data_IF_319106356530
#
_entry.id   IF_319106356530
#
_cell.length_a   1.000
_cell.length_b   1.000
_cell.length_c   1.000
_cell.angle_alpha   90.00
_cell.angle_beta   90.00
_cell.angle_gamma   90.00
#
_symmetry.space_group_name_H-M   'P 1'
#
loop_
_entity.id
_entity.type
_entity.pdbx_description
1 polymer ?
#
# COMPACT_ATOMS: atom_id res chain seq x y z
N UNK A 1 21.77 -9.70 -17.08
CA UNK A 1 21.35 -8.67 -15.62
C UNK A 1 21.34 -9.80 -15.01
N UNK A 2 21.89 -10.33 -13.62
CA UNK A 2 22.03 -10.63 -12.53
C UNK A 2 20.76 -10.18 -11.68
N UNK A 3 20.22 -11.23 -11.51
CA UNK A 3 18.78 -11.01 -10.58
C UNK A 3 19.27 -11.07 -9.08
N UNK A 4 18.90 -9.72 -8.22
CA UNK A 4 19.16 -9.58 -7.05
C UNK A 4 18.14 -10.41 -5.94
N UNK A 5 19.19 -11.46 -5.43
CA UNK A 5 18.53 -12.53 -5.20
C UNK A 5 18.02 -11.89 -3.82
N UNK A 6 18.92 -11.40 -3.07
CA UNK A 6 18.71 -10.78 -1.60
C UNK A 6 19.44 -9.97 -1.20
N UNK A 7 19.06 -9.03 -0.16
CA UNK A 7 19.97 -7.84 0.71
C UNK A 7 19.50 -7.89 2.08
N UNK A 8 21.05 -8.76 2.52
CA UNK A 8 21.50 -8.74 4.55
C UNK A 8 22.02 -7.53 4.81
N UNK A 9 21.46 -7.13 5.86
CA UNK A 9 22.15 -6.21 6.75
C UNK A 9 22.80 -7.47 7.33
N UNK A 10 24.27 -7.29 7.39
CA UNK A 10 24.92 -7.84 8.60
C UNK A 10 24.51 -8.38 10.23
N UNK A 11 24.18 -9.18 10.91
CA UNK A 11 23.77 -8.64 12.27
C UNK A 11 24.83 -8.36 13.47
N UNK A 12 26.15 -8.81 12.78
CA UNK A 12 27.08 -8.24 14.02
C UNK A 12 27.48 -6.98 13.46
N UNK A 13 28.04 -6.28 12.36
CA UNK A 13 28.18 -4.88 12.26
C UNK A 13 26.97 -3.89 12.25
N UNK A 14 25.46 -4.45 11.90
CA UNK A 14 24.30 -3.72 12.00
C UNK A 14 23.83 -3.21 12.99
N UNK A 15 23.68 -4.12 14.23
CA UNK A 15 23.45 -3.98 15.48
C UNK A 15 22.60 -2.97 15.61
N UNK A 16 23.13 -1.88 15.63
CA UNK A 16 22.83 -0.16 15.67
C UNK A 16 21.60 -0.09 15.60
N UNK A 17 21.65 -0.59 13.89
CA UNK A 17 21.11 0.11 13.19
C UNK A 17 19.69 -0.73 12.43
N UNK A 18 19.71 -1.82 13.13
CA UNK A 18 18.67 -3.11 13.46
C UNK A 18 17.66 -2.40 15.09
N UNK A 19 18.27 -2.51 15.74
CA UNK A 19 17.74 -1.71 16.73
C UNK A 19 17.00 -0.40 16.59
N UNK A 20 17.52 0.52 15.80
CA UNK A 20 17.17 1.20 15.17
C UNK A 20 15.93 1.46 14.48
N UNK A 21 16.05 0.61 13.26
CA UNK A 21 14.89 0.53 12.50
C UNK A 21 13.54 -0.02 13.48
N UNK A 22 14.01 -1.12 14.13
CA UNK A 22 12.73 -1.85 14.85
C UNK A 22 11.49 -0.45 16.03
N UNK A 23 12.35 0.75 16.14
CA UNK A 23 12.02 1.50 16.50
C UNK A 23 11.07 2.84 15.96
N UNK A 24 12.27 3.01 14.82
CA UNK A 24 12.06 3.90 13.99
C UNK A 24 10.39 3.61 13.50
N UNK A 25 10.64 2.46 12.71
CA UNK A 25 9.44 2.08 11.85
C UNK A 25 7.97 2.19 12.74
N UNK A 26 8.44 1.90 13.63
CA UNK A 26 6.72 2.13 15.05
C UNK A 26 6.82 3.89 15.31
N UNK A 27 7.25 4.58 15.36
CA UNK A 27 7.18 6.15 15.15
C UNK A 27 6.57 6.73 13.78
N UNK A 28 7.19 6.15 12.84
CA UNK A 28 6.76 6.80 11.51
C UNK A 28 5.68 5.90 11.23
N UNK A 29 5.19 4.64 11.77
CA UNK A 29 4.10 4.44 11.20
C UNK A 29 2.96 5.05 12.14
N UNK A 30 3.01 5.19 13.20
CA UNK A 30 2.09 6.20 14.11
C UNK A 30 2.12 7.54 13.68
N UNK A 31 3.03 8.51 13.48
CA UNK A 31 2.73 9.51 12.60
C UNK A 31 2.26 9.58 11.05
N UNK A 32 2.51 8.46 10.88
CA UNK A 32 1.82 8.32 9.25
C UNK A 32 0.32 7.63 9.52
N UNK A 33 0.01 7.31 10.74
CA UNK A 33 -1.71 7.32 10.92
C UNK A 33 -2.37 8.18 10.91
N UNK A 34 -1.40 9.29 11.63
CA UNK A 34 -2.07 10.68 12.39
C UNK A 34 -2.47 11.40 11.56
N UNK A 35 -1.30 11.36 10.23
CA UNK A 35 -2.06 12.40 8.91
C UNK A 35 -2.73 11.86 8.14
N UNK A 36 -2.77 10.27 8.18
CA UNK A 36 -4.01 9.51 7.37
C UNK A 36 -5.37 10.37 8.02
N UNK A 37 -5.49 10.19 9.50
CA UNK A 37 -6.69 10.93 10.11
C UNK A 37 -6.69 12.46 9.60
N UNK A 38 -5.74 13.21 10.09
CA UNK A 38 -6.10 14.74 9.40
C UNK A 38 -6.23 14.81 7.96
N UNK A 39 -5.31 14.45 7.34
CA UNK A 39 -5.93 14.50 5.46
C UNK A 39 -7.19 14.26 5.46
N UNK A 40 -7.65 13.01 6.33
CA UNK A 40 -9.25 12.72 6.28
C UNK A 40 -10.54 13.82 6.80
N UNK A 41 -10.16 14.57 7.39
CA UNK A 41 -10.32 15.77 8.59
C UNK A 41 -9.78 17.21 8.24
N UNK A 42 -10.20 17.29 7.14
CA UNK A 42 -9.52 18.98 6.35
C UNK A 42 -10.02 19.86 7.17
N UNK A 43 -11.14 19.54 7.84
CA UNK A 43 -12.03 20.84 8.85
C UNK A 43 -11.04 20.61 10.44
N UNK A 44 -10.44 19.96 10.44
CA UNK A 44 -9.32 20.05 11.74
C UNK A 44 -8.06 20.74 11.67
N UNK A 45 -7.69 20.80 10.19
CA UNK A 45 -6.32 21.52 9.59
C UNK A 45 -6.30 22.61 10.35
N UNK A 46 -5.85 23.03 10.81
CA UNK A 46 -5.32 24.79 10.94
C UNK A 46 -4.06 25.16 9.98
N UNK A 47 -2.95 24.35 10.33
CA UNK A 47 -1.77 24.30 9.29
C UNK A 47 -1.07 23.41 8.18
N UNK A 48 -0.12 23.66 7.62
CA UNK A 48 0.35 22.48 6.75
C UNK A 48 0.75 21.01 7.56
N UNK A 49 0.57 19.94 6.85
CA UNK A 49 0.44 18.63 7.62
C UNK A 49 2.26 18.25 8.39
N UNK A 50 3.02 18.91 6.83
CA UNK A 50 4.33 18.95 7.49
C UNK A 50 4.93 19.96 8.67
N UNK A 51 4.03 20.29 8.67
CA UNK A 51 4.66 21.82 9.91
C UNK A 51 4.01 21.17 11.15
N UNK A 52 2.43 20.34 11.36
CA UNK A 52 1.75 19.83 12.57
C UNK A 52 2.61 18.87 12.71
N UNK A 53 3.41 17.80 12.34
CA UNK A 53 3.80 16.77 12.64
C UNK A 53 5.26 17.40 13.24
N UNK A 54 6.17 18.64 13.00
CA UNK A 54 7.50 19.31 13.30
C UNK A 54 7.00 19.56 14.45
N UNK A 55 6.46 20.48 14.71
CA UNK A 55 5.84 20.94 16.00
C UNK A 55 5.43 19.84 17.03
N UNK A 56 4.65 18.90 16.41
CA UNK A 56 4.11 17.79 17.28
C UNK A 56 5.27 16.57 17.94
N UNK A 57 6.02 16.47 16.81
CA UNK A 57 7.26 15.24 17.35
C UNK A 57 8.80 15.82 17.27
N UNK A 58 8.96 16.68 17.05
CA UNK A 58 10.43 17.42 16.75
C UNK A 58 10.96 16.73 16.33
N UNK A 59 10.39 16.38 14.76
CA UNK A 59 11.07 15.63 13.48
C UNK A 59 11.60 16.67 12.54
N UNK A 60 12.84 16.05 12.21
CA UNK A 60 13.08 17.18 10.62
C UNK A 60 11.94 17.39 9.58
N UNK A 61 12.42 18.26 8.96
CA UNK A 61 11.68 18.26 7.78
C UNK A 61 11.68 17.61 6.97
N UNK A 62 12.54 17.12 6.35
CA UNK A 62 12.43 16.09 5.34
C UNK A 62 11.94 14.18 6.04
N UNK A 63 12.32 14.02 7.18
CA UNK A 63 11.17 13.21 7.98
C UNK A 63 9.49 13.37 7.52
N UNK A 64 9.28 14.35 8.30
CA UNK A 64 7.64 15.20 8.18
C UNK A 64 7.20 14.88 6.92
N UNK A 65 8.14 15.90 5.68
CA UNK A 65 7.60 15.86 4.45
C UNK A 65 7.58 14.47 3.65
N UNK A 66 8.61 13.50 4.18
CA UNK A 66 8.29 11.80 3.42
C UNK A 66 7.32 11.26 3.77
N UNK A 67 6.78 11.38 5.42
CA UNK A 67 5.58 11.00 5.58
C UNK A 67 4.28 11.75 5.52
N UNK A 68 4.35 12.48 4.82
CA UNK A 68 3.60 13.25 4.11
C UNK A 68 3.14 12.69 2.80
N UNK A 69 3.97 12.99 2.15
CA UNK A 69 3.90 12.65 0.64
C UNK A 69 4.11 11.21 0.86
N UNK A 70 4.34 10.08 1.02
CA UNK A 70 3.88 8.67 1.32
C UNK A 70 2.62 8.34 1.77
N UNK A 71 1.75 9.08 2.88
CA UNK A 71 0.58 9.23 2.98
C UNK A 71 -0.23 9.79 1.86
N UNK A 72 -0.25 11.00 1.78
CA UNK A 72 -0.80 11.35 0.52
C UNK A 72 -0.77 10.85 -0.79
N UNK A 73 0.74 9.69 -1.25
CA UNK A 73 0.52 8.76 -2.21
C UNK A 73 -0.69 7.95 -1.90
N UNK A 74 -0.51 7.43 -0.96
CA UNK A 74 -0.90 6.11 -0.34
C UNK A 74 -2.53 6.76 -1.04
N UNK A 75 -3.17 7.82 0.05
CA UNK A 75 -4.77 8.55 -0.39
C UNK A 75 -4.88 7.99 -1.57
N UNK A 76 -3.92 8.85 -2.31
CA UNK A 76 -4.36 9.39 -3.56
C UNK A 76 -4.28 7.78 -4.95
N UNK A 77 -3.77 6.89 -4.66
CA UNK A 77 -3.91 5.37 -4.79
C UNK A 77 -5.27 4.93 -4.53
N UNK A 78 -5.40 5.05 -3.45
CA UNK A 78 -7.09 4.34 -3.08
C UNK A 78 -7.82 5.25 -3.52
N UNK A 79 -7.70 6.70 -3.78
CA UNK A 79 -9.11 7.10 -4.42
C UNK A 79 -9.12 6.59 -5.73
N UNK A 80 -8.22 6.64 -6.58
CA UNK A 80 -8.36 6.19 -7.76
C UNK A 80 -8.87 4.52 -8.02
N UNK A 81 -8.47 3.85 -7.49
CA UNK A 81 -8.61 2.11 -6.46
C UNK A 81 -10.60 2.42 -6.74
N UNK A 82 -11.14 3.42 -5.65
CA UNK A 82 -12.08 3.71 -5.75
C UNK A 82 -12.89 4.07 -6.90
N UNK A 83 -12.66 4.70 -7.49
CA UNK A 83 -12.74 5.13 -8.79
C UNK A 83 -13.20 4.56 -9.51
N UNK A 84 -11.89 3.70 -9.71
CA UNK A 84 -12.41 2.32 -10.83
C UNK A 84 -13.06 1.44 -10.17
N UNK A 85 -13.30 1.04 -9.12
CA UNK A 85 -14.48 0.32 -8.59
C UNK A 85 -15.48 0.64 -9.12
N UNK A 86 -15.97 2.09 -8.75
CA UNK A 86 -17.26 2.55 -9.14
C UNK A 86 -17.62 2.54 -10.63
N UNK A 87 -16.75 2.25 -11.84
CA UNK A 87 -16.33 2.51 -13.07
C UNK A 87 -16.94 0.76 -13.18
N UNK A 88 -16.21 0.10 -12.83
CA UNK A 88 -16.54 -1.20 -13.07
C UNK A 88 -17.56 -2.01 -12.93
N UNK A 89 -18.52 -1.20 -10.94
CA UNK A 89 -19.44 -1.57 -10.59
C UNK A 89 -20.67 -0.84 -11.54
N UNK A 90 -20.54 -0.03 -11.85
CA UNK A 90 -21.43 0.93 -12.90
C UNK A 90 -21.87 0.35 -14.45
N UNK A 91 -20.39 -0.42 -14.58
CA UNK A 91 -20.57 -1.58 -16.07
C UNK A 91 -21.87 -2.45 -15.83
N UNK A 92 -21.06 -3.91 -14.32
CA UNK A 92 -21.64 -5.28 -14.31
C UNK A 92 -23.29 -4.33 -14.05
N UNK A 93 -23.74 -3.21 -13.27
CA UNK A 93 -24.94 -3.23 -13.02
C UNK A 93 -26.09 -2.88 -14.56
N UNK A 94 -25.03 -2.00 -15.71
CA UNK A 94 -26.11 -2.10 -16.38
C UNK A 94 -26.20 -3.54 -17.44
N UNK A 95 -25.06 -4.16 -17.45
CA UNK A 95 -25.56 -5.36 -18.08
C UNK A 95 -26.22 -6.06 -16.96
N UNK A 96 -26.07 -6.34 -15.87
CA UNK A 96 -27.22 -7.44 -15.16
C UNK A 96 -28.61 -6.78 -15.46
N UNK A 97 -29.31 -5.14 -15.13
CA UNK A 97 -29.83 -4.68 -15.73
C UNK A 97 -30.84 -5.31 -17.52
N UNK A 98 -29.77 -5.15 -18.07
CA UNK A 98 -30.15 -5.73 -19.27
C UNK A 98 -30.91 -7.11 -19.07
N UNK A 99 -29.85 -8.00 -18.59
CA UNK A 99 -30.09 -9.29 -18.38
C UNK A 99 -31.53 -9.64 -17.83
N UNK A 100 -31.70 -8.78 -16.50
CA UNK A 100 -33.00 -8.84 -15.84
C UNK A 100 -34.07 -8.28 -17.30
N UNK A 101 -33.63 -7.24 -17.68
CA UNK A 101 -35.02 -7.07 -19.13
C UNK A 101 -35.33 -7.56 -19.90
N UNK A 102 -34.26 -9.01 -20.33
CA UNK A 102 -34.60 -9.90 -21.01
C UNK A 102 -35.92 -10.88 -20.45
N UNK A 103 -35.13 -11.41 -19.06
CA UNK A 103 -35.48 -12.53 -18.31
C UNK A 103 -36.87 -12.22 -18.43
N UNK A 104 -37.38 -10.36 -17.77
CA UNK A 104 -38.81 -10.55 -17.14
C UNK A 104 -39.57 -10.77 -18.45
N UNK A 105 -38.85 -10.38 -19.89
CA UNK A 105 -39.77 -10.06 -20.83
C UNK A 105 -40.10 -12.28 -21.38
N UNK A 106 -39.43 -12.58 -21.17
CA UNK A 106 -39.61 -14.45 -20.96
C UNK A 106 -40.56 -14.89 -19.77
N UNK A 107 -39.89 -14.28 -18.42
CA UNK A 107 -41.52 -14.63 -17.79
C UNK A 107 -42.61 -14.26 -18.17
N UNK A 108 -42.57 -12.88 -18.68
CA UNK A 108 -44.33 -12.58 -19.10
C UNK A 108 -44.72 -13.37 -19.34
N UNK A 109 -44.21 -14.07 -20.53
CA UNK A 109 -44.75 -14.71 -22.11
C UNK A 109 -44.85 -16.02 -21.42
N UNK A 110 -44.37 -16.63 -20.07
CA UNK A 110 -44.79 -17.85 -19.50
C UNK A 110 -46.12 -17.66 -18.16
N UNK A 111 -46.32 -16.19 -17.67
CA UNK A 111 -47.15 -15.90 -16.68
C UNK A 111 -48.84 -16.05 -18.11
N UNK A 112 -48.58 -15.78 -19.02
CA UNK A 112 -50.06 -15.44 -20.16
C UNK A 112 -50.48 -17.18 -20.34
N UNK A 113 -49.19 -17.90 -20.85
CA UNK A 113 -49.44 -19.48 -20.75
C UNK A 113 -50.19 -19.50 -19.54
N UNK A 114 -49.63 -19.24 -17.89
CA UNK A 114 -50.24 -19.72 -16.75
C UNK A 114 -51.39 -19.62 -16.44
N UNK A 115 -51.61 -18.18 -16.76
CA UNK A 115 -52.99 -18.11 -16.81
C UNK A 115 -53.89 -18.33 -17.51
N UNK A 116 -53.79 -18.91 -18.66
CA UNK A 116 -54.57 -20.03 -19.52
C UNK A 116 -54.70 -21.19 -19.16
N UNK A 117 -53.79 -22.18 -18.01
CA UNK A 117 -53.60 -23.32 -17.66
C UNK A 117 -52.99 -24.21 -18.63
N UNK A 118 -52.55 -23.71 -19.84
CA UNK A 118 -51.50 -24.26 -21.21
C UNK A 118 -50.29 -23.94 -20.87
N UNK A 119 -49.65 -24.48 -19.53
CA UNK A 119 -48.25 -24.74 -19.84
C UNK A 119 -48.05 -26.62 -19.41
N UNK A 120 -47.06 -26.71 -20.17
CA UNK A 120 -46.25 -28.33 -19.80
C UNK A 120 -46.14 -28.47 -18.54
N UNK A 121 -45.52 -29.59 -17.96
CA UNK A 121 -45.01 -29.93 -16.87
C UNK A 121 -43.68 -29.43 -16.85
N UNK A 122 -42.92 -29.34 -17.62
CA UNK A 122 -41.62 -28.90 -18.29
C UNK A 122 -41.76 -27.58 -17.86
N UNK A 123 -42.46 -27.11 -19.01
CA UNK A 123 -42.60 -25.99 -18.62
C UNK A 123 -43.19 -24.98 -17.14
N UNK A 124 -44.03 -25.60 -16.54
CA UNK A 124 -43.92 -25.07 -15.31
C UNK A 124 -42.94 -25.12 -13.93
N UNK A 125 -41.87 -25.99 -13.97
CA UNK A 125 -40.59 -26.42 -13.05
C UNK A 125 -39.96 -24.98 -13.96
N UNK A 126 -39.68 -24.16 -15.04
CA UNK A 126 -38.96 -23.65 -15.76
C UNK A 126 -39.51 -22.52 -15.30
N UNK A 127 -40.59 -22.10 -15.23
CA UNK A 127 -41.51 -20.80 -14.91
C UNK A 127 -41.31 -20.69 -13.40
N UNK A 128 -41.13 -21.58 -12.59
CA UNK A 128 -41.03 -21.29 -10.92
C UNK A 128 -39.82 -20.97 -10.54
N UNK A 129 -38.66 -21.71 -11.65
CA UNK A 129 -36.70 -21.50 -11.81
C UNK A 129 -36.95 -20.07 -11.85
N UNK A 130 -37.35 -19.44 -12.67
CA UNK A 130 -37.14 -18.21 -13.90
C UNK A 130 -37.91 -17.29 -12.92
N UNK A 131 -39.10 -17.39 -12.30
CA UNK A 131 -39.60 -16.58 -10.97
C UNK A 131 -38.44 -16.46 -10.04
N UNK A 132 -37.68 -17.17 -9.39
CA UNK A 132 -36.94 -17.60 -8.14
C UNK A 132 -35.33 -16.30 -8.46
N UNK A 133 -35.07 -17.22 -9.69
CA UNK A 133 -33.62 -16.29 -10.43
C UNK A 133 -34.02 -14.56 -10.40
N UNK A 134 -34.89 -14.42 -11.42
CA UNK A 134 -35.73 -12.99 -11.50
C UNK A 134 -35.79 -12.26 -9.68
N UNK A 135 -36.20 -13.11 -8.64
CA UNK A 135 -36.51 -12.39 -7.47
C UNK A 135 -34.87 -12.03 -7.08
N UNK A 136 -33.77 -13.27 -6.75
CA UNK A 136 -32.51 -12.76 -6.59
C UNK A 136 -32.21 -12.08 -7.68
N UNK A 137 -32.23 -11.70 -8.36
CA UNK A 137 -31.24 -11.22 -9.53
C UNK A 137 -31.74 -9.53 -8.90
N UNK A 138 -33.17 -9.63 -8.57
CA UNK A 138 -33.89 -8.02 -8.17
C UNK A 138 -33.29 -7.63 -6.77
N UNK A 139 -33.02 -8.77 -6.07
CA UNK A 139 -31.99 -8.50 -4.99
C UNK A 139 -30.65 -8.33 -4.67
N UNK A 140 -29.88 -8.72 -5.87
CA UNK A 140 -28.49 -8.61 -6.28
C UNK A 140 -28.44 -7.30 -6.80
N UNK A 141 -29.61 -6.57 -7.69
CA UNK A 141 -29.09 -5.38 -7.97
C UNK A 141 -29.62 -4.08 -7.34
N UNK A 142 -30.37 -4.32 -6.12
CA UNK A 142 -30.68 -3.36 -5.08
C UNK A 142 -29.33 -3.55 -4.06
N UNK A 143 -28.64 -4.82 -4.35
CA UNK A 143 -27.37 -4.89 -2.97
C UNK A 143 -25.95 -3.96 -4.16
N UNK A 144 -26.44 -3.94 -5.38
CA UNK A 144 -25.10 -3.32 -6.03
C UNK A 144 -25.21 -1.33 -5.81
N UNK A 145 -26.73 -1.35 -6.37
CA UNK A 145 -27.00 -0.23 -6.48
C UNK A 145 -26.74 0.45 -5.15
N UNK A 146 -27.24 -0.18 -4.16
CA UNK A 146 -26.79 0.59 -2.53
C UNK A 146 -25.02 0.52 -2.43
N UNK A 147 -24.44 -0.71 -2.96
CA UNK A 147 -22.87 -0.29 -2.97
C UNK A 147 -22.79 0.72 -4.09
N UNK A 148 -22.87 0.99 -5.05
CA UNK A 148 -23.08 2.19 -5.47
C UNK A 148 -23.16 3.29 -5.10
N UNK A 149 -24.18 3.67 -4.77
CA UNK A 149 -24.56 5.04 -3.95
C UNK A 149 -23.47 5.38 -2.62
N UNK A 150 -23.01 4.06 -1.89
CA UNK A 150 -21.84 4.34 -1.07
C UNK A 150 -20.55 4.55 -1.36
N UNK A 151 -20.52 4.32 -2.40
CA UNK A 151 -18.96 4.38 -3.24
C UNK A 151 -18.82 6.16 -3.59
N UNK A 152 -20.30 6.33 -4.28
CA UNK A 152 -20.26 7.72 -4.36
C UNK A 152 -20.15 9.06 -3.31
N UNK A 153 -20.55 8.45 -2.73
CA UNK A 153 -20.77 9.35 -1.07
C UNK A 153 -19.22 9.19 -0.59
N UNK A 154 -18.71 8.29 -0.81
CA UNK A 154 -17.16 8.03 -0.38
C UNK A 154 -16.22 9.22 -1.22
N UNK A 155 -16.55 8.85 -2.40
CA UNK A 155 -15.43 9.84 -2.96
C UNK A 155 -15.95 11.05 -2.83
N UNK A 156 -17.28 11.55 -3.26
CA UNK A 156 -17.45 12.47 -3.05
C UNK A 156 -17.15 13.35 -1.79
N UNK A 157 -16.84 12.87 -0.49
CA UNK A 157 -16.68 13.47 0.74
C UNK A 157 -15.02 13.22 0.33
N UNK A 158 -14.44 12.57 0.01
CA UNK A 158 -13.24 12.03 -0.05
C UNK A 158 -12.58 11.66 1.55
N UNK A 159 -13.59 11.51 2.44
CA UNK A 159 -13.10 10.53 3.64
C UNK A 159 -13.05 8.79 3.15
N UNK A 160 -12.00 8.58 3.36
CA UNK A 160 -11.46 7.37 2.90
C UNK A 160 -11.14 6.72 3.65
N UNK A 161 -11.40 5.25 3.83
CA UNK A 161 -11.11 3.78 4.95
C UNK A 161 -10.22 3.17 4.47
N UNK A 162 -9.26 3.16 5.58
CA UNK A 162 -8.31 2.47 5.54
C UNK A 162 -7.51 1.26 6.26
N UNK A 163 -7.39 0.56 6.52
CA UNK A 163 -6.73 -0.97 7.26
C UNK A 163 -5.28 -0.79 6.65
N UNK A 164 -4.40 -0.30 7.89
CA UNK A 164 -3.30 -0.34 7.82
C UNK A 164 -2.38 -2.02 8.23
N UNK A 165 -3.15 -2.54 8.81
CA UNK A 165 -2.71 -4.07 8.69
C UNK A 165 -3.49 -5.19 8.09
N UNK A 166 -3.80 -4.74 7.10
CA UNK A 166 -5.12 -5.53 6.44
C UNK A 166 -6.15 -6.09 6.68
N UNK A 167 -7.08 -5.81 6.01
CA UNK A 167 -8.36 -6.20 6.26
C UNK A 167 -8.83 -7.77 6.53
N UNK A 168 -7.40 -8.87 6.33
CA UNK A 168 -7.70 -10.27 6.38
C UNK A 168 -7.32 -10.23 8.14
N UNK A 169 -5.98 -9.77 8.49
CA UNK A 169 -5.37 -10.01 9.31
C UNK A 169 -6.40 -9.43 10.57
N UNK A 170 -6.89 -8.14 10.46
CA UNK A 170 -8.35 -7.75 11.22
C UNK A 170 -9.23 -8.82 11.42
N UNK A 171 -9.95 -9.69 10.12
CA UNK A 171 -11.06 -9.86 10.68
C UNK A 171 -10.54 -11.50 11.62
N UNK A 172 -9.35 -11.43 11.25
CA UNK A 172 -8.91 -13.30 11.90
C UNK A 172 -8.99 -12.73 13.61
N UNK A 173 -9.34 -12.12 14.06
CA UNK A 173 -9.55 -11.58 15.03
C UNK A 173 -10.69 -12.27 15.49
N UNK A 174 -11.49 -12.43 14.92
CA UNK A 174 -13.11 -13.48 15.10
C UNK A 174 -12.67 -14.91 15.38
N UNK A 175 -11.79 -15.26 14.56
CA UNK A 175 -11.79 -16.56 14.15
C UNK A 175 -10.40 -17.11 14.44
N UNK A 176 -9.68 -16.90 15.63
CA UNK A 176 -8.29 -17.06 16.14
C UNK A 176 -8.01 -18.49 15.72
N UNK A 177 -8.14 -19.72 16.18
CA UNK A 177 -8.15 -21.09 15.46
C UNK A 177 -7.61 -21.24 14.30
N UNK A 178 -8.70 -20.99 13.71
CA UNK A 178 -8.93 -21.22 12.03
C UNK A 178 -7.83 -19.96 10.99
N UNK A 179 -6.95 -18.89 11.91
CA UNK A 179 -6.19 -18.10 11.37
C UNK A 179 -4.59 -18.51 12.14
N UNK A 180 -4.57 -19.50 12.76
CA UNK A 180 -3.18 -20.13 13.13
C UNK A 180 -2.55 -19.05 14.50
N UNK A 181 -3.75 -18.90 15.40
CA UNK A 181 -3.34 -17.73 16.69
C UNK A 181 -3.77 -18.59 17.75
N UNK A 182 -3.05 -18.86 18.79
CA UNK A 182 -3.03 -19.41 20.08
C UNK A 182 -4.40 -18.23 20.74
N UNK A 183 -4.17 -16.97 20.75
CA UNK A 183 -4.26 -16.28 21.77
C UNK A 183 -4.28 -14.47 20.71
N UNK A 184 -5.37 -14.00 21.44
CA UNK A 184 -5.56 -12.26 20.93
C UNK A 184 -4.31 -11.65 21.19
N UNK A 185 -3.46 -11.90 21.75
CA UNK A 185 -1.90 -11.35 22.31
C UNK A 185 -1.17 -11.39 21.15
N UNK A 186 -1.20 -12.95 20.63
CA UNK A 186 -0.38 -13.25 19.49
C UNK A 186 -0.87 -12.43 18.00
N UNK A 187 -2.24 -12.57 17.54
CA UNK A 187 -2.74 -11.47 16.70
C UNK A 187 -2.60 -10.73 17.01
N UNK A 188 -2.83 -9.62 17.94
CA UNK A 188 -2.62 -8.49 17.77
C UNK A 188 -1.25 -8.33 17.58
N UNK A 189 -0.23 -8.89 18.17
CA UNK A 189 1.14 -8.25 18.25
C UNK A 189 1.99 -8.86 15.93
N UNK A 190 1.02 -9.91 15.94
CA UNK A 190 1.01 -10.40 13.89
C UNK A 190 0.39 -8.77 13.14
N UNK A 191 -1.40 -8.36 13.92
CA UNK A 191 -1.59 -7.48 13.08
C UNK A 191 -0.60 -5.73 13.54
N UNK A 192 -0.08 -5.60 14.74
CA UNK A 192 0.89 -4.49 14.79
C UNK A 192 2.26 -4.70 13.62
N UNK A 193 3.03 -5.87 13.63
CA UNK A 193 3.50 -5.90 12.61
C UNK A 193 3.39 -5.72 11.28
N UNK A 194 2.04 -5.79 10.88
CA UNK A 194 1.75 -5.63 9.18
C UNK A 194 1.81 -4.54 9.15
N UNK A 195 0.59 -3.53 10.06
CA UNK A 195 0.28 -2.58 10.33
C UNK A 195 0.89 -1.01 10.54
N UNK A 196 2.80 -1.90 11.03
CA UNK A 196 3.67 -1.01 11.04
C UNK A 196 4.75 -1.61 10.10
N UNK A 197 4.72 -2.03 9.01
CA UNK A 197 5.50 -2.68 8.03
C UNK A 197 6.55 -2.04 7.35
N UNK A 198 6.16 -0.52 7.18
CA UNK A 198 7.33 -0.05 6.48
C UNK A 198 7.18 1.41 6.69
N UNK A 199 8.37 1.84 6.94
CA UNK A 199 8.96 2.79 6.61
C UNK A 199 9.81 3.75 5.51
N UNK A 200 9.62 5.32 4.93
CA UNK A 200 10.06 6.03 3.91
C UNK A 200 11.31 6.69 4.25
N UNK A 201 12.32 6.81 2.91
CA UNK A 201 12.74 7.96 2.69
C UNK A 201 12.63 8.84 1.68
N UNK A 202 11.73 9.84 1.10
CA UNK A 202 11.67 10.23 -0.29
C UNK A 202 12.46 11.53 -0.48
N UNK A 203 12.95 10.94 -1.52
CA UNK A 203 14.03 12.21 -1.97
C UNK A 203 13.55 13.35 -1.99
N UNK A 204 14.51 14.54 -2.33
CA UNK A 204 13.91 15.60 -2.99
C UNK A 204 15.32 15.77 -4.20
N UNK A 205 14.65 16.12 -5.62
CA UNK A 205 14.70 16.63 -6.30
C UNK A 205 16.19 17.07 -6.22
N UNK A 206 16.24 18.53 -5.56
CA UNK A 206 17.04 19.23 -5.19
C UNK A 206 18.09 19.03 -4.29
N UNK A 207 18.46 17.86 -3.68
CA UNK A 207 19.25 17.12 -3.25
C UNK A 207 19.99 16.83 -3.81
N UNK A 208 22.02 16.81 -3.71
CA UNK A 208 23.09 16.52 -3.36
C UNK A 208 22.70 14.78 -3.56
N UNK A 209 23.32 14.14 -4.00
CA UNK A 209 22.70 12.31 -3.92
C UNK A 209 21.40 11.65 -3.90
N UNK A 210 20.48 12.96 -3.93
CA UNK A 210 18.96 12.42 -4.28
C UNK A 210 18.67 12.15 -3.22
N UNK A 211 19.10 11.49 -2.11
CA UNK A 211 18.67 11.15 -0.23
C UNK A 211 19.40 11.23 0.53
N UNK A 212 19.63 12.59 1.52
CA UNK A 212 20.44 12.57 2.27
C UNK A 212 19.55 11.89 3.44
N UNK A 213 19.21 11.34 3.83
CA UNK A 213 18.37 10.34 4.97
C UNK A 213 18.65 8.72 4.99
N UNK A 214 18.87 8.45 4.07
CA UNK A 214 19.13 7.04 3.75
C UNK A 214 20.09 6.67 2.57
N UNK A 215 21.54 6.43 2.88
CA UNK A 215 22.38 6.65 1.50
C UNK A 215 23.22 5.20 2.05
N UNK A 216 23.79 4.79 0.42
CA UNK A 216 24.21 3.40 0.41
C UNK A 216 25.84 3.91 -0.26
N UNK A 217 26.92 3.60 0.43
CA UNK A 217 28.03 3.80 0.24
C UNK A 217 29.08 2.07 -0.20
N UNK A 218 29.82 1.99 -1.50
CA UNK A 218 30.53 1.11 -1.67
C UNK A 218 31.65 0.95 -0.47
N UNK A 219 32.36 -0.19 -0.52
CA UNK A 219 33.49 -0.59 0.25
C UNK A 219 34.01 -1.38 -1.03
N UNK A 220 35.41 -1.62 -0.30
CA UNK A 220 36.48 -1.91 -1.14
C UNK A 220 36.30 -3.67 -1.55
N UNK A 221 35.07 -4.07 -0.92
CA UNK A 221 34.91 -5.55 -0.87
C UNK A 221 33.65 -5.69 -1.67
N UNK A 222 33.87 -6.96 -2.52
CA UNK A 222 32.55 -7.02 -3.51
C UNK A 222 31.44 -6.89 -3.08
N UNK A 223 30.00 -6.58 -3.26
CA UNK A 223 29.05 -6.72 -3.23
C UNK A 223 28.64 -6.46 -1.86
N UNK A 224 29.49 -5.47 -1.47
CA UNK A 224 29.34 -4.99 0.52
C UNK A 224 29.18 -3.65 0.49
N UNK A 225 28.36 -3.02 0.95
CA UNK A 225 27.91 -1.49 0.79
C UNK A 225 27.63 -1.61 2.71
N UNK A 226 28.09 -0.34 2.98
CA UNK A 226 27.61 0.50 3.96
C UNK A 226 26.18 1.31 3.86
N UNK A 227 25.49 0.66 4.53
CA UNK A 227 23.60 1.53 4.93
C UNK A 227 24.13 2.42 5.53
N UNK A 228 24.01 3.64 6.07
CA UNK A 228 23.99 4.63 6.39
C UNK A 228 22.59 5.26 6.43
N UNK A 229 22.24 5.74 7.79
CA UNK A 229 20.44 6.58 7.83
C UNK A 229 20.63 7.49 9.01
N UNK A 230 20.28 8.74 8.78
CA UNK A 230 20.51 9.58 9.65
C UNK A 230 18.62 9.91 10.33
N UNK A 231 18.81 10.06 11.78
CA UNK A 231 17.67 9.94 12.36
C UNK A 231 16.37 11.14 12.00
N UNK A 232 15.45 10.54 12.24
CA UNK A 232 14.07 11.28 11.62
C UNK A 232 13.98 12.54 12.94
N UNK A 233 14.36 12.83 14.12
CA UNK A 233 14.60 12.91 15.53
C UNK A 233 15.43 13.67 15.15
N UNK A 234 15.33 15.48 15.53
CA UNK A 234 16.57 15.96 15.68
C UNK A 234 17.50 15.61 17.03
N UNK A 235 18.72 15.69 17.01
CA UNK A 235 19.82 15.46 18.01
C UNK A 235 19.44 16.73 18.99
N UNK A 236 18.98 17.72 18.74
CA UNK A 236 18.94 18.96 19.35
C UNK A 236 19.56 19.84 19.09
N UNK A 237 19.62 21.22 19.29
CA UNK A 237 19.97 22.91 19.09
C UNK A 237 21.73 22.57 18.96
N UNK A 238 22.09 21.73 19.80
CA UNK A 238 23.75 21.81 20.07
C UNK A 238 24.46 21.11 19.80
N UNK A 239 23.42 19.58 18.70
CA UNK A 239 24.52 18.15 18.78
C UNK A 239 24.48 17.84 17.09
N UNK A 240 25.64 18.05 16.69
CA UNK A 240 25.31 17.28 15.34
C UNK A 240 25.08 15.96 14.91
N UNK A 241 24.00 15.45 14.41
CA UNK A 241 22.99 14.84 14.04
C UNK A 241 24.37 13.63 13.12
N UNK A 242 24.22 11.73 13.90
CA UNK A 242 24.88 11.10 13.50
C UNK A 242 24.17 9.82 12.91
N UNK A 243 24.95 9.68 11.72
CA UNK A 243 24.10 8.40 10.65
C UNK A 243 24.90 7.47 11.43
N UNK A 244 23.83 6.42 11.60
CA UNK A 244 24.11 4.78 11.81
C UNK A 244 24.20 4.46 11.21
N UNK A 245 25.11 3.38 11.24
CA UNK A 245 25.83 2.72 9.92
C UNK A 245 25.78 1.52 10.46
N UNK A 246 25.23 0.65 9.15
CA UNK A 246 25.63 -1.31 9.08
C UNK A 246 26.02 -1.56 7.88
N UNK A 247 26.83 -2.92 7.87
CA UNK A 247 27.12 -3.15 6.35
C UNK A 247 26.16 -4.18 5.70
N UNK A 248 25.50 -3.86 4.64
CA UNK A 248 24.57 -4.54 3.87
C UNK A 248 25.83 -5.40 2.88
N UNK A 249 25.15 -6.63 2.88
CA UNK A 249 25.62 -7.70 1.47
C UNK A 249 24.62 -8.22 0.50
N UNK A 250 24.83 -8.01 -0.90
CA UNK A 250 24.26 -8.44 -1.83
C UNK A 250 24.65 -9.73 -2.38
N UNK A 251 23.61 -10.54 -2.33
CA UNK A 251 23.74 -11.28 -3.50
C UNK A 251 22.82 -11.73 -4.80
N UNK A 252 23.58 -12.21 -5.54
CA UNK A 252 22.99 -11.86 -6.90
C UNK A 252 23.02 -13.51 -6.85
N UNK A 253 22.02 -13.81 -8.18
CA UNK A 253 22.06 -15.05 -9.01
C UNK A 253 22.79 -14.69 -10.30
N UNK A 254 23.78 -15.63 -11.00
CA UNK A 254 24.75 -15.04 -12.20
C UNK A 254 23.04 -15.66 -13.25
N UNK A 255 22.85 -15.41 -14.06
CA UNK A 255 21.55 -15.80 -15.24
C UNK A 255 22.33 -17.06 -16.03
N UNK A 256 22.00 -18.05 -16.41
CA UNK A 256 22.70 -18.49 -17.07
C UNK A 256 23.18 -18.21 -18.44
N UNK A 257 24.65 -18.57 -18.38
CA UNK A 257 25.68 -18.17 -19.56
C UNK A 257 26.34 -16.59 -19.66
N UNK A 258 26.45 -16.49 -18.52
CA UNK A 258 27.18 -15.49 -18.06
C UNK A 258 27.73 -15.48 -17.21
N UNK A 259 29.90 -15.29 -16.69
CA UNK A 259 30.42 -15.06 -15.97
C UNK A 259 30.16 -14.20 -14.68
N UNK A 260 30.40 -14.12 -13.55
CA UNK A 260 30.09 -13.66 -12.41
C UNK A 260 31.02 -12.22 -12.21
N UNK A 261 32.12 -12.22 -13.37
CA UNK A 261 33.01 -10.75 -13.49
C UNK A 261 32.37 -9.60 -13.86
N UNK A 262 31.78 -9.79 -14.99
CA UNK A 262 31.27 -8.80 -16.04
C UNK A 262 30.61 -7.59 -15.73
N UNK A 263 29.48 -8.11 -14.73
CA UNK A 263 28.48 -7.35 -14.09
C UNK A 263 28.72 -6.28 -12.85
N UNK A 264 29.57 -6.91 -11.49
CA UNK A 264 30.27 -6.44 -10.80
C UNK A 264 30.53 -4.61 -11.02
N UNK A 265 31.25 -5.29 -12.59
CA UNK A 265 31.85 -4.01 -13.00
C UNK A 265 30.59 -2.94 -13.31
N UNK A 266 29.30 -3.64 -13.69
CA UNK A 266 28.32 -2.57 -14.37
C UNK A 266 27.58 -1.96 -13.26
N UNK A 267 27.22 -2.60 -11.97
CA UNK A 267 26.92 -2.04 -10.97
C UNK A 267 28.00 -1.12 -10.27
N UNK A 268 29.28 -1.04 -10.17
CA UNK A 268 30.16 -0.02 -10.25
C UNK A 268 30.31 0.93 -10.73
N UNK A 269 30.00 0.93 -12.02
CA UNK A 269 30.51 2.07 -13.55
C UNK A 269 28.70 2.68 -13.14
N UNK A 270 27.43 2.15 -12.31
CA UNK A 270 26.41 3.25 -12.63
C UNK A 270 26.84 3.77 -11.12
N UNK A 271 27.32 3.36 -9.76
CA UNK A 271 27.20 3.83 -8.80
C UNK A 271 28.56 5.09 -8.86
N UNK A 272 29.50 4.75 -9.29
CA UNK A 272 30.50 5.61 -10.18
C UNK A 272 30.42 6.62 -11.12
N UNK A 273 29.25 6.56 -11.94
CA UNK A 273 28.23 7.25 -13.02
C UNK A 273 27.67 8.01 -12.40
N UNK A 274 27.04 7.91 -11.31
CA UNK A 274 26.26 8.85 -10.03
C UNK A 274 27.24 9.60 -8.72
N UNK A 275 28.01 9.20 -8.91
CA UNK A 275 29.31 9.94 -8.59
C UNK A 275 29.67 10.97 -8.97
N UNK A 276 30.28 10.90 -10.34
CA UNK A 276 30.70 11.75 -11.54
C UNK A 276 29.88 12.55 -11.58
N UNK A 277 28.29 12.50 -11.82
CA UNK A 277 27.17 13.57 -12.19
C UNK A 277 26.92 14.26 -10.99
N UNK A 278 27.47 13.91 -9.33
CA UNK A 278 27.52 15.15 -8.62
C UNK A 278 28.86 15.99 -8.71
N UNK A 279 29.52 15.21 -9.79
CA UNK A 279 31.04 16.56 -9.48
C UNK A 279 30.73 17.73 -10.81
N UNK A 280 30.45 16.95 -11.90
CA UNK A 280 30.45 17.71 -12.76
C UNK A 280 29.04 19.13 -12.75
N UNK A 281 28.13 18.60 -11.65
CA UNK A 281 27.09 19.76 -11.23
C UNK A 281 27.85 20.77 -9.73
N UNK A 282 28.87 20.70 -9.38
CA UNK A 282 29.67 21.62 -8.96
C UNK A 282 30.89 22.61 -9.69
N UNK A 283 31.28 22.24 -10.95
CA UNK A 283 31.90 22.79 -12.12
C UNK A 283 31.50 23.83 -13.30
N UNK A 284 29.81 24.10 -12.69
CA UNK A 284 29.58 25.34 -13.79
C UNK A 284 28.66 26.01 -12.70
#
# INVERSE_FOLDING_TARGET
MMTTIEVRLDPKTAKKLIVFEKDEIKNWSHMGRLVWHHMNHPERSTCPHDEWLKKKFGIKERTANSIVRTIAGRRAALMELKKTELSSLKEKLKKKKEKYKKRIKKLNALKKKAARNKLSEEELVSYRREKTALHEMKQSIGRMETKKKKLEKTIKSGKLSLCFGTKKLFKAQYFLKENGFKNHKQWRQAFRRARDRMMAYIPRSEETFGNQQCHLEMTDKPNTYILSVLPGKSAGPKKKDKAIQGTVKFNYRPNSGETRSHYLEELDRELLRHKNKSFDRCAR
#
